data_IF_423731343655
#
_entry.id   IF_423731343655
#
_cell.length_a   1.000
_cell.length_b   1.000
_cell.length_c   1.000
_cell.angle_alpha   90.00
_cell.angle_beta   90.00
_cell.angle_gamma   90.00
#
_symmetry.space_group_name_H-M   'P 1'
#
loop_
_entity.id
_entity.type
_entity.pdbx_description
1 polymer ?
#
# COMPACT_ATOMS: atom_id res chain seq x y z
N UNK A 1 -19.04 16.83 40.14
CA UNK A 1 -19.12 15.15 40.22
C UNK A 1 -18.43 14.74 38.97
N UNK A 2 -17.35 13.93 38.85
CA UNK A 2 -17.64 13.16 37.81
C UNK A 2 -18.52 11.88 37.51
N UNK A 3 -19.03 12.15 36.64
CA UNK A 3 -19.83 11.06 35.93
C UNK A 3 -19.24 9.91 35.29
N UNK A 4 -19.39 8.74 35.86
CA UNK A 4 -18.29 7.75 35.40
C UNK A 4 -19.24 7.06 34.13
N UNK A 5 -18.78 7.02 33.16
CA UNK A 5 -19.57 7.17 31.59
C UNK A 5 -19.07 4.93 31.73
N UNK A 6 -20.33 4.55 32.09
CA UNK A 6 -20.03 3.35 31.75
C UNK A 6 -20.20 2.71 30.75
N UNK A 7 -19.23 2.48 29.89
CA UNK A 7 -19.02 1.56 28.28
C UNK A 7 -19.70 0.51 28.28
N UNK A 8 -20.53 0.38 27.40
CA UNK A 8 -21.53 -0.98 26.84
C UNK A 8 -20.80 -1.75 25.81
N UNK A 9 -21.37 -3.04 25.94
CA UNK A 9 -20.37 -3.72 24.74
C UNK A 9 -20.62 -3.30 23.46
N UNK A 10 -21.29 -2.47 22.97
CA UNK A 10 -21.93 -1.98 21.74
C UNK A 10 -20.36 -0.69 21.75
N UNK A 11 -20.20 0.26 23.02
CA UNK A 11 -19.39 0.97 22.65
C UNK A 11 -18.13 0.84 22.68
N UNK A 12 -17.99 -0.67 23.20
CA UNK A 12 -16.22 -1.25 22.93
C UNK A 12 -16.07 -1.83 21.27
N UNK A 13 -17.12 -2.16 21.15
CA UNK A 13 -17.36 -2.97 19.97
C UNK A 13 -17.02 -2.12 18.53
N UNK A 14 -17.41 -0.34 18.77
CA UNK A 14 -17.45 0.76 17.85
C UNK A 14 -16.27 0.87 18.00
N UNK A 15 -15.56 1.46 19.47
CA UNK A 15 -14.25 1.64 19.71
C UNK A 15 -13.33 0.36 18.86
N UNK A 16 -13.35 -0.82 19.10
CA UNK A 16 -12.86 -2.29 18.51
C UNK A 16 -12.89 -1.51 16.63
N UNK A 17 -13.67 -0.81 16.18
CA UNK A 17 -14.48 -1.35 14.61
C UNK A 17 -13.24 0.30 13.94
N UNK A 18 -13.10 1.26 14.77
CA UNK A 18 -12.78 2.43 14.96
C UNK A 18 -11.39 2.03 13.89
N UNK A 19 -10.47 0.91 14.86
CA UNK A 19 -9.60 0.24 14.33
C UNK A 19 -9.11 -0.55 13.33
N UNK A 20 -9.92 -1.61 13.43
CA UNK A 20 -9.89 -2.72 12.65
C UNK A 20 -10.13 -2.36 10.99
N UNK A 21 -11.38 -1.37 10.85
CA UNK A 21 -11.74 -0.75 9.54
C UNK A 21 -10.64 0.06 8.92
N UNK A 22 -9.88 0.56 9.41
CA UNK A 22 -9.04 1.32 8.64
C UNK A 22 -7.82 0.25 8.37
N UNK A 23 -7.39 -0.45 9.72
CA UNK A 23 -6.33 -1.80 9.10
C UNK A 23 -6.72 -2.63 8.61
N UNK A 24 -8.12 -3.07 8.11
CA UNK A 24 -8.38 -4.22 7.22
C UNK A 24 -8.56 -3.30 5.69
N UNK A 25 -8.58 -1.93 5.40
CA UNK A 25 -8.55 -1.46 4.23
C UNK A 25 -7.17 -1.38 4.23
N UNK A 26 -6.70 -1.21 4.63
CA UNK A 26 -4.72 -1.07 4.54
C UNK A 26 -4.23 -2.46 4.01
N UNK A 27 -5.17 -3.84 4.61
CA UNK A 27 -4.54 -5.01 4.29
C UNK A 27 -5.08 -5.55 3.29
N UNK A 28 -6.13 -5.08 2.70
CA UNK A 28 -6.82 -5.68 1.56
C UNK A 28 -6.23 -4.90 0.23
N UNK A 29 -5.84 -3.74 0.56
CA UNK A 29 -5.39 -2.41 -0.44
C UNK A 29 -3.87 -3.11 -0.75
N UNK A 30 -2.60 -3.39 0.18
CA UNK A 30 -1.74 -4.09 -0.07
C UNK A 30 -1.68 -5.24 -0.52
N UNK A 31 -2.74 -6.58 -0.52
CA UNK A 31 -2.99 -7.96 -1.35
C UNK A 31 -3.25 -7.24 -2.62
N UNK A 32 -3.64 -6.71 -3.34
CA UNK A 32 -4.21 -5.85 -4.07
C UNK A 32 -3.62 -5.27 -4.67
N UNK A 33 -2.38 -4.85 -4.19
CA UNK A 33 -1.11 -3.88 -5.35
C UNK A 33 -1.49 -2.92 -5.65
N UNK A 34 -2.51 -1.77 -4.13
CA UNK A 34 -3.37 -0.99 -4.44
C UNK A 34 -2.39 0.05 -3.15
N UNK A 35 -1.62 1.26 -3.20
CA UNK A 35 -1.47 1.76 -1.92
C UNK A 35 -2.11 3.16 -1.15
N UNK A 36 -3.03 2.34 -0.15
CA UNK A 36 -3.62 2.72 0.36
C UNK A 36 -3.87 4.05 1.20
N UNK A 37 -2.67 4.32 1.40
CA UNK A 37 -1.23 6.03 1.86
C UNK A 37 -2.17 6.92 1.11
N UNK A 38 -1.09 6.32 -0.28
CA UNK A 38 -1.83 7.58 -1.08
C UNK A 38 -3.30 8.08 -1.39
N UNK A 39 -4.44 6.73 -1.71
CA UNK A 39 -5.65 6.81 -1.96
C UNK A 39 -6.68 7.83 -0.82
N UNK A 40 -5.76 7.74 0.43
CA UNK A 40 -6.49 8.21 1.58
C UNK A 40 -5.99 10.02 1.77
N UNK A 41 -4.49 10.21 1.22
CA UNK A 41 -3.97 11.76 1.18
C UNK A 41 -4.85 12.05 -0.14
N UNK A 42 -5.47 11.71 -1.51
CA UNK A 42 -6.13 11.74 -2.31
C UNK A 42 -7.56 12.47 -1.92
N UNK A 43 -7.91 11.38 -0.97
CA UNK A 43 -9.74 11.62 -1.15
C UNK A 43 -9.84 12.22 0.74
N UNK A 44 -8.77 13.01 1.06
CA UNK A 44 -8.87 13.53 2.18
C UNK A 44 -8.51 15.01 2.13
N UNK A 45 -7.91 15.24 0.56
CA UNK A 45 -7.47 16.42 0.46
C UNK A 45 -6.21 16.87 1.68
N UNK A 46 -5.46 15.82 2.57
CA UNK A 46 -4.96 16.27 3.42
C UNK A 46 -3.83 16.56 2.59
N UNK A 47 -3.28 17.40 1.25
CA UNK A 47 -2.55 18.04 1.12
C UNK A 47 -1.95 19.24 2.48
N UNK A 48 -0.96 18.92 2.63
CA UNK A 48 -0.05 19.50 3.50
C UNK A 48 0.43 21.28 3.24
N UNK A 49 -0.47 22.14 3.96
CA UNK A 49 -0.22 23.41 3.77
C UNK A 49 1.02 23.91 3.42
N UNK A 50 0.83 23.96 1.96
CA UNK A 50 1.22 25.05 0.98
C UNK A 50 1.15 26.16 -0.01
N UNK A 51 -0.17 26.62 0.16
CA UNK A 51 -0.47 27.98 -0.85
C UNK A 51 -1.42 27.58 -2.34
N UNK A 52 -2.27 28.20 -2.20
CA UNK A 52 -2.74 28.90 -3.48
C UNK A 52 -3.71 28.39 -4.41
N UNK A 53 -4.99 28.97 -4.02
CA UNK A 53 -6.19 29.13 -5.03
C UNK A 53 -5.16 29.15 -6.64
N UNK A 54 -5.45 28.58 -7.44
CA UNK A 54 -5.05 28.41 -9.01
C UNK A 54 -6.04 27.60 -9.54
N UNK A 55 -6.31 27.60 -10.66
CA UNK A 55 -7.57 27.23 -11.62
C UNK A 55 -7.33 25.93 -12.14
N UNK A 56 -7.99 24.81 -12.25
CA UNK A 56 -7.68 24.20 -13.06
C UNK A 56 -6.95 24.20 -14.43
N UNK A 57 -5.54 23.72 -14.22
CA UNK A 57 -4.68 23.53 -15.86
C UNK A 57 -3.78 22.81 -15.53
N UNK A 58 -3.77 21.31 -15.87
CA UNK A 58 -3.27 20.45 -16.28
C UNK A 58 -1.70 20.05 -15.61
N UNK A 59 -1.78 19.44 -14.79
CA UNK A 59 -0.04 18.26 -14.67
C UNK A 59 -0.77 17.09 -14.96
N UNK A 60 -0.74 16.39 -15.83
CA UNK A 60 -0.69 15.07 -16.14
C UNK A 60 0.37 14.45 -16.68
N UNK A 61 1.43 15.18 -17.57
CA UNK A 61 2.00 14.54 -18.20
C UNK A 61 3.56 14.10 -17.42
N UNK A 62 3.97 14.77 -16.54
CA UNK A 62 5.29 14.58 -15.47
C UNK A 62 5.50 13.60 -14.63
N UNK A 63 3.93 12.83 -14.04
CA UNK A 63 4.11 11.69 -13.54
C UNK A 63 4.36 10.84 -13.74
N UNK A 64 3.35 10.76 -14.97
CA UNK A 64 2.86 9.76 -16.11
C UNK A 64 4.50 9.46 -16.48
N UNK A 65 5.34 10.04 -16.91
CA UNK A 65 6.71 9.33 -17.38
C UNK A 65 8.06 8.54 -15.93
N UNK A 66 7.37 9.02 -15.22
CA UNK A 66 8.04 8.46 -13.98
C UNK A 66 7.80 7.00 -13.49
N UNK A 67 6.17 6.99 -13.54
CA UNK A 67 5.58 5.86 -13.62
C UNK A 67 5.91 4.74 -14.38
N UNK A 68 6.36 5.21 -15.76
CA UNK A 68 6.33 4.52 -17.16
C UNK A 68 7.82 3.83 -16.42
N UNK A 69 8.93 4.90 -16.50
CA UNK A 69 9.86 4.26 -15.73
C UNK A 69 10.34 3.20 -15.00
N UNK A 70 9.59 3.50 -14.06
CA UNK A 70 9.13 2.66 -12.77
C UNK A 70 8.45 1.33 -12.53
N UNK A 71 7.41 1.25 -13.84
CA UNK A 71 7.35 -0.13 -14.13
C UNK A 71 7.70 -1.06 -15.19
N UNK A 72 9.03 -0.08 -16.09
CA UNK A 72 10.13 -0.83 -16.56
C UNK A 72 11.27 -1.28 -15.58
N UNK A 73 11.32 -0.71 -14.81
CA UNK A 73 12.89 -1.38 -13.86
C UNK A 73 12.32 -2.08 -12.58
N UNK A 74 10.62 -2.02 -12.39
CA UNK A 74 10.12 -3.29 -11.56
C UNK A 74 10.07 -4.36 -12.59
N UNK A 75 9.78 -4.22 -13.97
CA UNK A 75 9.73 -5.69 -14.78
C UNK A 75 11.02 -6.42 -14.86
N UNK A 76 11.77 -5.67 -14.94
CA UNK A 76 13.35 -6.15 -15.05
C UNK A 76 13.67 -6.60 -13.95
N UNK A 77 13.45 -6.25 -13.08
CA UNK A 77 13.60 -6.50 -11.53
C UNK A 77 12.84 -8.07 -11.13
N UNK A 78 11.49 -8.08 -11.82
CA UNK A 78 11.33 -9.12 -10.87
C UNK A 78 11.72 -10.33 -12.06
N UNK A 79 12.06 -10.08 -13.68
CA UNK A 79 12.76 -11.00 -14.42
C UNK A 79 13.50 -11.57 -13.91
N UNK A 80 14.40 -10.55 -13.13
CA UNK A 80 15.97 -10.82 -12.80
C UNK A 80 15.60 -11.96 -11.35
N UNK A 81 14.97 -11.24 -10.37
CA UNK A 81 14.68 -12.69 -9.34
C UNK A 81 13.84 -13.95 -9.78
N UNK A 82 12.94 -14.15 -11.20
CA UNK A 82 12.51 -15.35 -11.10
C UNK A 82 13.52 -15.82 -11.83
N UNK A 83 14.29 -15.61 -12.55
CA UNK A 83 15.64 -16.29 -13.05
C UNK A 83 16.94 -16.32 -11.93
N UNK A 84 17.20 -15.95 -10.88
CA UNK A 84 17.88 -16.04 -9.58
C UNK A 84 16.76 -17.34 -8.87
N UNK A 85 15.65 -17.10 -8.54
CA UNK A 85 14.66 -18.26 -7.84
C UNK A 85 14.75 -19.85 -9.09
N UNK A 86 14.66 -19.75 -10.39
CA UNK A 86 14.80 -21.06 -10.85
C UNK A 86 16.16 -21.42 -11.03
N UNK A 87 17.15 -20.75 -10.84
CA UNK A 87 18.56 -21.28 -11.20
C UNK A 87 18.77 -21.69 -9.66
N UNK A 88 18.14 -20.96 -8.42
CA UNK A 88 18.55 -21.51 -7.12
C UNK A 88 17.51 -22.52 -7.26
N UNK A 89 15.82 -22.76 -7.46
CA UNK A 89 15.86 -24.07 -7.84
C UNK A 89 16.34 -25.29 -8.38
N UNK A 90 17.06 -25.10 -9.64
CA UNK A 90 17.80 -26.22 -10.21
C UNK A 90 18.66 -26.30 -9.23
N UNK A 91 19.83 -25.84 -8.35
CA UNK A 91 21.00 -26.17 -7.75
C UNK A 91 20.45 -26.64 -6.57
N UNK A 92 19.23 -26.48 -5.63
CA UNK A 92 18.48 -26.94 -4.99
C UNK A 92 18.05 -28.32 -5.34
N UNK A 93 17.67 -28.89 -6.07
CA UNK A 93 17.44 -30.39 -7.14
C UNK A 93 18.71 -30.56 -7.24
N UNK A 94 19.46 -30.01 -7.73
CA UNK A 94 21.03 -31.21 -7.90
C UNK A 94 21.54 -31.34 -6.79
N UNK A 95 21.60 -30.55 -5.75
CA UNK A 95 21.85 -30.96 -4.78
C UNK A 95 20.87 -32.18 -3.93
N UNK A 96 19.75 -32.19 -3.89
CA UNK A 96 18.97 -33.15 -3.43
C UNK A 96 18.73 -34.61 -3.75
N UNK A 97 19.11 -34.79 -5.31
CA UNK A 97 19.56 -35.67 -6.22
C UNK A 97 20.91 -36.09 -5.77
N UNK A 98 21.67 -35.73 -5.13
CA UNK A 98 23.49 -36.11 -5.28
C UNK A 98 23.55 -36.79 -3.59
N UNK A 99 22.64 -36.35 -2.72
CA UNK A 99 22.46 -37.10 -1.17
C UNK A 99 21.71 -38.69 -1.18
#
# INVERSE_FOLDING_TARGET
MARRLKSTPFARFLIAMLFIVPLAYIGASYYNGEDPIALIKDKLGIEEGNRTTVAEETTYDDETYDFRQEIEDLKDRIEELEQENADLRDKVRQLEMKQ
#
